data_IF_415889274986
#
_entry.id   IF_415889274986
#
_cell.length_a   1.000
_cell.length_b   1.000
_cell.length_c   1.000
_cell.angle_alpha   90.00
_cell.angle_beta   90.00
_cell.angle_gamma   90.00
#
_symmetry.space_group_name_H-M   'P 1'
#
loop_
_entity.id
_entity.type
_entity.pdbx_description
1 polymer ?
#
# COMPACT_ATOMS: atom_id res chain seq x y z
N UNK A 1 -14.70 9.05 -7.91
CA UNK A 1 -15.25 9.63 -9.35
C UNK A 1 -16.79 9.48 -9.38
N UNK A 2 -17.59 10.61 -9.86
CA UNK A 2 -18.54 11.19 -9.91
C UNK A 2 -19.79 10.28 -9.80
N UNK A 3 -20.51 11.08 -9.31
CA UNK A 3 -22.22 10.07 -9.21
C UNK A 3 -22.97 10.10 -10.21
N UNK A 4 -22.54 10.81 -10.91
CA UNK A 4 -23.61 11.10 -12.37
C UNK A 4 -22.70 11.35 -13.67
N UNK A 5 -23.34 10.58 -14.11
CA UNK A 5 -22.82 10.54 -15.90
C UNK A 5 -21.34 9.73 -15.99
N UNK A 6 -20.72 8.98 -15.38
CA UNK A 6 -19.35 8.53 -14.93
C UNK A 6 -19.13 7.29 -15.50
N UNK A 7 -18.03 6.87 -15.99
CA UNK A 7 -18.06 5.36 -16.26
C UNK A 7 -18.70 4.62 -15.33
N UNK A 8 -18.83 4.58 -14.13
CA UNK A 8 -18.92 4.09 -13.16
C UNK A 8 -20.90 3.88 -13.61
N UNK A 9 -21.56 4.78 -13.43
CA UNK A 9 -22.69 5.23 -13.95
C UNK A 9 -23.29 4.27 -15.19
N UNK A 10 -22.69 4.65 -16.29
CA UNK A 10 -22.84 4.13 -17.62
C UNK A 10 -22.19 2.58 -17.19
N UNK A 11 -21.97 2.19 -16.95
CA UNK A 11 -21.18 0.35 -16.68
C UNK A 11 -22.41 -0.23 -15.78
N UNK A 12 -22.80 0.62 -14.89
CA UNK A 12 -23.91 0.31 -14.10
C UNK A 12 -25.31 0.13 -14.53
N UNK A 13 -25.65 0.65 -15.69
CA UNK A 13 -27.07 0.65 -16.92
C UNK A 13 -26.58 -0.46 -17.51
N UNK A 14 -25.11 -1.02 -18.13
CA UNK A 14 -25.31 -1.67 -19.01
C UNK A 14 -25.20 -3.18 -17.99
N UNK A 15 -24.49 -3.26 -17.03
CA UNK A 15 -24.78 -4.39 -16.30
C UNK A 15 -24.90 -4.25 -14.72
N UNK A 16 -26.08 -4.58 -14.08
CA UNK A 16 -26.29 -4.16 -12.55
C UNK A 16 -25.15 -4.84 -11.81
N UNK A 17 -24.85 -6.16 -12.11
CA UNK A 17 -23.79 -7.09 -11.45
C UNK A 17 -22.44 -7.24 -11.71
N UNK A 18 -21.91 -5.69 -12.08
CA UNK A 18 -20.71 -5.03 -12.14
C UNK A 18 -20.03 -4.92 -10.88
N UNK A 19 -18.93 -5.57 -10.46
CA UNK A 19 -18.71 -5.07 -9.26
C UNK A 19 -17.31 -3.55 -9.20
N UNK A 20 -17.66 -2.73 -8.93
CA UNK A 20 -16.81 -1.40 -9.06
C UNK A 20 -15.96 -0.90 -7.97
N UNK A 21 -15.21 -1.45 -7.96
CA UNK A 21 -13.47 -1.14 -6.73
C UNK A 21 -13.30 0.46 -7.64
N UNK A 22 -12.98 1.35 -6.15
CA UNK A 22 -11.91 2.34 -6.31
C UNK A 22 -10.53 2.00 -6.49
N UNK A 23 -9.68 2.96 -5.92
CA UNK A 23 -8.38 2.86 -5.57
C UNK A 23 -7.99 2.90 -3.96
N UNK A 24 -8.59 2.07 -3.33
CA UNK A 24 -7.89 1.67 -2.09
C UNK A 24 -6.59 2.58 -1.51
N UNK A 25 -5.49 2.39 -2.17
CA UNK A 25 -4.13 2.53 -2.16
C UNK A 25 -4.15 3.85 -1.91
N UNK A 26 -4.79 4.57 -3.26
CA UNK A 26 -4.90 6.09 -3.42
C UNK A 26 -5.63 6.71 -2.27
N UNK A 27 -6.85 6.32 -1.66
CA UNK A 27 -7.18 6.59 -0.55
C UNK A 27 -6.31 6.84 1.00
N UNK A 28 -5.60 5.59 0.64
CA UNK A 28 -4.49 5.56 1.62
C UNK A 28 -3.46 6.48 1.55
N UNK A 29 -3.13 6.58 0.19
CA UNK A 29 -2.10 7.83 0.26
C UNK A 29 -2.59 9.13 0.42
N UNK A 30 -3.74 9.69 0.26
CA UNK A 30 -4.57 10.66 0.75
C UNK A 30 -5.13 11.00 2.14
N UNK A 31 -5.29 10.34 2.97
CA UNK A 31 -5.62 9.76 4.26
C UNK A 31 -4.03 10.49 4.75
N UNK A 32 -3.10 9.99 4.47
CA UNK A 32 -1.44 9.99 5.08
C UNK A 32 -1.45 11.30 4.94
N UNK A 33 -0.96 11.79 3.45
CA UNK A 33 -1.03 13.00 2.71
C UNK A 33 -2.05 14.51 4.09
N UNK A 34 -3.32 14.14 4.14
CA UNK A 34 -4.43 14.76 4.92
C UNK A 34 -3.81 14.80 6.62
N UNK A 35 -3.43 13.22 6.94
CA UNK A 35 -2.98 13.49 7.80
C UNK A 35 -1.21 14.33 8.58
N UNK A 36 -0.65 14.22 7.60
CA UNK A 36 0.45 14.79 7.48
C UNK A 36 0.77 16.42 7.31
N UNK A 37 -0.57 17.12 6.47
CA UNK A 37 -0.95 18.63 6.79
C UNK A 37 -1.47 19.16 8.25
N UNK A 38 -2.47 17.96 8.32
CA UNK A 38 -2.69 18.26 10.24
C UNK A 38 -1.77 18.13 11.13
N UNK A 39 -0.46 17.69 11.14
CA UNK A 39 0.50 17.80 12.20
C UNK A 39 1.29 19.11 11.61
N UNK A 40 1.30 19.39 9.95
CA UNK A 40 2.11 20.45 10.00
C UNK A 40 1.36 21.79 10.32
N UNK A 41 0.02 21.54 10.46
CA UNK A 41 -1.01 23.25 10.68
C UNK A 41 -0.17 22.92 12.59
N UNK A 42 -0.06 22.69 13.29
CA UNK A 42 0.35 22.68 14.42
C UNK A 42 1.72 22.67 14.64
N UNK A 43 2.51 22.20 14.43
CA UNK A 43 3.84 21.86 14.36
C UNK A 43 4.87 23.24 13.33
N UNK A 44 4.46 23.25 12.36
CA UNK A 44 4.53 24.28 11.27
C UNK A 44 5.93 23.07 10.85
N UNK A 45 5.67 22.21 10.93
CA UNK A 45 6.77 20.78 10.12
C UNK A 45 6.12 20.05 9.06
N UNK A 46 6.29 20.55 7.39
CA UNK A 46 5.52 20.07 6.56
C UNK A 46 6.67 18.73 5.98
N UNK A 47 6.67 17.57 5.74
CA UNK A 47 7.31 16.41 6.08
C UNK A 47 7.38 16.11 4.23
N UNK A 48 6.77 16.49 3.92
CA UNK A 48 6.90 16.19 2.28
C UNK A 48 7.66 16.83 1.90
N UNK A 49 7.09 18.24 1.83
CA UNK A 49 8.44 19.40 1.68
C UNK A 49 9.70 19.85 2.41
N UNK A 50 10.30 19.58 3.30
CA UNK A 50 11.43 18.53 4.09
C UNK A 50 12.33 17.77 3.37
N UNK A 51 11.55 16.31 3.41
CA UNK A 51 11.90 15.52 2.27
C UNK A 51 12.07 16.21 1.18
N UNK A 52 11.77 16.67 0.29
CA UNK A 52 11.93 17.20 -0.83
C UNK A 52 12.91 18.46 -0.95
N UNK A 53 13.21 19.39 0.10
CA UNK A 53 14.07 20.10 -0.18
C UNK A 53 15.43 19.59 0.29
N UNK A 54 15.59 18.58 0.59
CA UNK A 54 16.44 17.64 1.45
C UNK A 54 17.20 17.24 -0.06
N UNK A 55 16.30 16.43 -0.53
CA UNK A 55 16.72 16.11 -1.88
C UNK A 55 16.94 16.79 -3.17
N UNK A 56 16.41 17.62 -3.16
CA UNK A 56 16.61 18.91 -4.27
C UNK A 56 17.95 19.78 -3.84
N UNK A 57 18.28 19.46 -2.62
CA UNK A 57 19.63 19.90 -2.38
C UNK A 57 20.75 19.55 -3.29
N UNK A 58 20.63 17.97 -2.90
CA UNK A 58 21.74 16.88 -3.12
C UNK A 58 21.79 16.76 -4.86
N UNK A 59 20.36 16.75 -5.84
CA UNK A 59 19.75 15.76 -6.60
C UNK A 59 20.96 16.17 -7.78
N UNK A 60 21.46 17.76 -8.31
CA UNK A 60 21.95 17.99 -9.62
C UNK A 60 23.93 18.49 -9.18
N UNK A 61 24.14 18.65 -7.80
CA UNK A 61 25.36 19.26 -7.32
C UNK A 61 26.70 17.80 -6.59
N UNK A 62 27.30 17.51 -7.42
CA UNK A 62 28.41 16.18 -7.14
C UNK A 62 29.34 16.54 -6.05
N UNK A 63 29.06 18.36 -5.51
CA UNK A 63 30.40 19.07 -4.89
C UNK A 63 29.67 18.71 -3.38
N UNK A 64 28.01 18.69 -3.57
CA UNK A 64 27.38 18.61 -2.20
C UNK A 64 27.34 17.78 -1.92
N UNK A 65 27.11 16.06 -2.77
CA UNK A 65 27.20 15.05 -2.49
C UNK A 65 28.83 14.30 -2.15
N UNK A 66 29.65 14.82 -2.43
CA UNK A 66 31.13 14.87 -2.11
C UNK A 66 31.34 15.48 -0.56
N UNK A 67 30.91 16.62 -0.69
CA UNK A 67 30.99 17.14 0.79
C UNK A 67 30.23 16.63 2.04
N UNK A 68 28.65 15.68 1.56
CA UNK A 68 28.28 15.48 2.78
C UNK A 68 28.79 13.74 3.13
N UNK A 69 29.63 13.31 1.67
CA UNK A 69 30.15 12.02 1.85
C UNK A 69 31.59 12.14 3.24
N UNK A 70 32.15 13.48 3.58
CA UNK A 70 33.45 14.08 3.97
C UNK A 70 32.42 13.94 5.32
N UNK A 71 31.44 14.33 5.77
CA UNK A 71 30.73 14.21 7.13
C UNK A 71 30.78 13.21 7.08
N UNK A 72 30.22 12.33 6.22
CA UNK A 72 29.72 10.67 7.16
C UNK A 72 31.24 10.07 7.87
N UNK A 73 32.62 10.37 6.24
CA UNK A 73 33.41 9.91 7.26
C UNK A 73 34.11 10.38 8.28
N UNK A 74 33.75 11.53 8.56
CA UNK A 74 33.83 11.88 9.79
C UNK A 74 33.56 11.93 11.08
N UNK A 75 32.47 11.52 11.33
CA UNK A 75 31.46 10.51 11.74
C UNK A 75 31.44 8.85 11.76
N UNK A 76 32.23 8.29 11.28
CA UNK A 76 32.66 6.66 11.04
C UNK A 76 31.30 6.11 10.20
N UNK A 77 30.65 6.50 9.66
CA UNK A 77 29.94 6.59 8.94
C UNK A 77 29.26 5.87 7.32
N UNK A 78 29.05 4.79 6.85
CA UNK A 78 28.86 4.66 5.56
C UNK A 78 28.23 5.86 4.70
N UNK A 79 28.47 6.09 4.08
CA UNK A 79 27.76 7.06 2.89
C UNK A 79 26.80 6.66 2.40
N UNK A 80 25.53 7.03 2.25
CA UNK A 80 24.34 6.89 1.83
C UNK A 80 23.62 7.83 0.66
N UNK A 81 23.23 7.49 -0.26
CA UNK A 81 22.43 8.50 -1.50
C UNK A 81 21.51 9.07 -0.21
N UNK A 82 20.90 10.37 -1.03
CA UNK A 82 19.83 11.10 -0.20
C UNK A 82 18.93 10.57 -1.27
N UNK A 83 17.59 10.24 -0.89
CA UNK A 83 16.28 9.31 -1.59
C UNK A 83 15.71 10.27 -2.50
N UNK A 84 15.16 10.79 -3.46
CA UNK A 84 14.40 11.28 -4.02
C UNK A 84 12.94 11.50 -3.42
N UNK A 85 12.31 12.05 -2.95
CA UNK A 85 10.84 11.80 -2.90
C UNK A 85 10.19 12.28 -3.90
N UNK A 86 8.85 11.20 -4.54
CA UNK A 86 8.17 11.87 -5.47
C UNK A 86 6.43 11.84 -4.37
N UNK A 87 6.17 13.41 -4.51
CA UNK A 87 5.44 14.13 -3.34
C UNK A 87 3.49 13.57 -3.03
N UNK A 88 3.40 12.24 -4.43
CA UNK A 88 2.21 11.57 -5.17
C UNK A 88 2.47 9.78 -4.13
N UNK A 89 3.45 9.55 -3.60
CA UNK A 89 3.50 8.09 -3.22
C UNK A 89 4.05 7.94 -1.91
N UNK A 90 3.08 7.83 -0.92
CA UNK A 90 3.27 7.42 0.43
C UNK A 90 4.31 6.81 0.75
N UNK A 91 4.55 5.46 -0.14
CA UNK A 91 5.69 4.53 0.36
C UNK A 91 7.50 5.33 -0.13
N UNK A 92 7.06 6.48 -0.97
CA UNK A 92 8.57 7.14 -1.18
C UNK A 92 9.25 8.23 -0.04
N UNK A 93 7.61 8.19 0.64
CA UNK A 93 8.46 9.30 1.65
C UNK A 93 8.50 8.61 3.03
N UNK A 94 8.35 7.44 3.26
CA UNK A 94 8.44 6.31 4.24
C UNK A 94 10.36 6.02 3.97
N UNK A 95 10.65 5.84 2.85
CA UNK A 95 12.11 5.49 2.03
C UNK A 95 13.11 6.73 2.30
N UNK A 96 12.25 7.74 1.76
CA UNK A 96 13.40 9.03 2.19
C UNK A 96 13.33 9.36 3.76
N UNK A 97 12.19 9.53 4.33
CA UNK A 97 12.64 9.44 5.69
C UNK A 97 13.49 8.91 6.45
N UNK A 98 13.19 7.32 6.16
CA UNK A 98 14.47 6.47 6.79
C UNK A 98 15.73 6.74 6.32
N UNK A 99 16.03 7.48 5.14
CA UNK A 99 17.16 7.75 4.86
C UNK A 99 18.00 8.63 5.52
N UNK A 100 17.13 10.10 5.32
CA UNK A 100 17.34 11.02 6.34
C UNK A 100 17.44 11.14 7.45
N UNK A 101 17.05 10.25 8.48
CA UNK A 101 17.24 9.57 9.90
C UNK A 101 18.30 8.54 10.19
N UNK A 102 18.61 7.72 8.85
CA UNK A 102 20.21 6.66 9.41
C UNK A 102 21.18 8.34 8.88
N UNK A 103 20.92 9.15 7.83
CA UNK A 103 22.11 10.28 7.60
C UNK A 103 21.67 11.52 8.62
N UNK A 104 21.21 11.43 9.49
CA UNK A 104 20.55 12.78 10.46
C UNK A 104 21.76 13.70 10.90
N UNK A 105 22.72 13.13 11.73
CA UNK A 105 23.70 13.41 12.66
C UNK A 105 24.34 14.00 11.26
N UNK A 106 24.78 13.52 10.53
CA UNK A 106 25.77 13.91 9.28
C UNK A 106 25.03 15.28 8.23
N UNK A 107 24.09 15.03 8.05
CA UNK A 107 22.86 15.92 7.58
C UNK A 107 22.39 17.17 8.15
N UNK A 108 22.75 17.03 9.67
CA UNK A 108 22.69 18.26 10.69
C UNK A 108 23.59 18.67 11.10
N UNK A 109 24.99 18.13 10.57
CA UNK A 109 26.59 18.85 10.62
C UNK A 109 26.49 19.73 9.22
N UNK A 110 26.06 19.04 8.27
CA UNK A 110 25.77 19.68 6.98
C UNK A 110 25.43 20.99 7.01
N UNK A 111 24.64 20.53 7.89
CA UNK A 111 23.45 22.28 6.83
C UNK A 111 23.26 23.23 8.34
N UNK A 112 23.82 23.12 9.46
CA UNK A 112 23.99 23.66 10.35
C UNK A 112 25.46 25.05 9.64
N UNK A 113 26.41 25.16 8.86
CA UNK A 113 26.74 26.15 9.09
C UNK A 113 26.26 26.63 7.69
N UNK A 114 25.90 25.99 6.52
CA UNK A 114 25.02 26.39 5.15
C UNK A 114 23.87 26.91 5.38
N UNK A 115 23.12 26.75 6.28
CA UNK A 115 21.78 27.73 6.83
C UNK A 115 22.00 28.95 7.25
N UNK A 116 23.45 29.10 7.60
CA UNK A 116 23.38 30.75 8.33
C UNK A 116 23.91 31.70 7.17
N UNK A 117 24.26 30.84 5.83
CA UNK A 117 24.70 31.89 4.62
C UNK A 117 24.23 31.84 3.51
N UNK A 118 22.89 30.90 3.88
CA UNK A 118 21.81 30.41 2.73
C UNK A 118 20.60 30.74 3.00
N UNK A 119 19.37 31.72 2.40
CA UNK A 119 18.33 31.97 2.32
C UNK A 119 17.15 30.87 1.59
N UNK A 120 17.88 30.44 0.59
CA UNK A 120 17.01 29.93 -0.19
C UNK A 120 16.04 28.43 0.43
N UNK A 121 16.15 27.59 1.47
CA UNK A 121 15.46 26.80 1.76
C UNK A 121 14.71 27.03 3.21
N UNK A 122 13.60 27.45 3.63
CA UNK A 122 13.18 27.18 4.91
C UNK A 122 13.36 26.39 5.33
N UNK A 123 12.83 25.22 4.60
CA UNK A 123 12.57 23.90 5.64
C UNK A 123 14.08 23.45 5.91
N UNK A 124 15.23 23.46 5.18
CA UNK A 124 16.50 23.01 5.72
C UNK A 124 16.92 23.82 7.35
N UNK A 125 16.64 24.54 7.41
CA UNK A 125 16.28 25.66 8.65
C UNK A 125 15.67 24.56 9.67
N UNK A 126 15.29 23.81 9.45
CA UNK A 126 14.27 22.77 10.71
C UNK A 126 15.66 21.88 11.18
N UNK A 127 16.81 21.53 10.18
CA UNK A 127 17.57 20.65 11.05
C UNK A 127 18.50 22.00 12.06
N UNK A 128 18.41 23.06 12.12
CA UNK A 128 18.91 24.23 13.68
C UNK A 128 17.54 23.58 14.93
N UNK A 129 16.72 22.87 14.44
CA UNK A 129 15.70 22.52 15.67
C UNK A 129 16.01 21.29 16.15
N UNK A 130 16.26 21.33 17.83
CA UNK A 130 16.48 19.87 18.15
C UNK A 130 14.94 19.03 17.83
N UNK A 131 14.12 19.49 18.43
CA UNK A 131 12.77 18.95 17.88
C UNK A 131 12.83 18.33 16.73
N UNK A 132 12.96 18.65 15.51
CA UNK A 132 13.43 18.21 14.20
C UNK A 132 13.38 16.92 14.09
N UNK A 133 14.56 16.23 14.99
CA UNK A 133 14.68 14.56 14.75
C UNK A 133 13.25 13.53 15.57
N UNK A 134 12.43 14.02 16.37
CA UNK A 134 11.91 13.73 16.87
C UNK A 134 10.54 13.60 16.09
N UNK A 135 10.41 14.06 15.39
CA UNK A 135 8.63 14.67 14.22
C UNK A 135 9.55 13.60 13.67
N UNK A 136 10.60 13.67 12.86
CA UNK A 136 10.74 12.54 11.45
C UNK A 136 10.51 11.10 12.21
N UNK A 137 11.06 10.63 13.57
CA UNK A 137 11.20 9.61 14.61
C UNK A 137 9.72 9.34 14.71
N UNK A 138 8.37 10.06 14.97
CA UNK A 138 7.25 10.04 14.48
C UNK A 138 6.45 9.63 13.54
N UNK A 139 7.11 10.37 12.54
CA UNK A 139 6.44 9.80 10.71
C UNK A 139 7.51 8.10 10.66
N UNK A 140 8.43 8.06 11.18
CA UNK A 140 8.93 6.44 10.92
C UNK A 140 7.91 5.73 11.44
N UNK A 141 7.45 6.03 12.91
CA UNK A 141 6.96 5.10 13.46
C UNK A 141 5.43 4.77 12.20
N UNK A 142 4.57 5.81 12.51
CA UNK A 142 3.00 6.00 11.89
C UNK A 142 3.36 5.11 10.44
N UNK A 143 4.57 5.45 9.52
CA UNK A 143 4.66 4.72 8.17
C UNK A 143 4.31 3.33 8.08
N UNK A 144 4.63 2.22 9.09
CA UNK A 144 3.82 1.26 8.97
C UNK A 144 2.58 1.26 9.08
N UNK A 145 1.71 1.83 9.32
CA UNK A 145 0.17 1.94 9.77
C UNK A 145 -0.31 1.80 8.84
N UNK A 146 0.26 2.46 7.19
CA UNK A 146 -0.58 3.23 5.73
C UNK A 146 -0.07 1.87 5.25
N UNK A 147 1.68 1.56 5.05
CA UNK A 147 2.30 0.44 4.35
C UNK A 147 1.75 -0.68 4.65
N UNK A 148 1.32 -0.95 5.81
CA UNK A 148 1.31 -2.69 5.90
C UNK A 148 -0.42 -2.63 4.98
N UNK A 149 -1.17 -2.03 5.04
CA UNK A 149 -2.45 -2.13 4.58
C UNK A 149 -2.26 -1.80 3.08
N UNK A 150 -1.47 -0.74 2.51
CA UNK A 150 -1.29 -0.16 1.20
C UNK A 150 -0.26 -2.06 0.48
N UNK A 151 0.66 -2.11 1.20
CA UNK A 151 1.45 -3.73 0.36
C UNK A 151 0.39 -4.85 0.34
N UNK A 152 -0.68 -4.80 1.33
CA UNK A 152 -1.80 -6.34 1.30
C UNK A 152 -2.63 -5.31 -0.10
N UNK A 153 -3.31 -4.74 -0.45
CA UNK A 153 -4.13 -3.86 -1.17
C UNK A 153 -3.20 -3.62 -2.76
N UNK A 154 -1.62 -3.76 -2.61
CA UNK A 154 -1.00 -4.16 -3.95
C UNK A 154 -0.22 -5.40 -4.30
N UNK A 155 -0.94 -6.52 -3.14
CA UNK A 155 -0.70 -7.99 -3.66
C UNK A 155 -0.96 -8.73 -5.42
N UNK A 156 -0.07 -9.16 -5.75
CA UNK A 156 -0.33 -9.57 -7.10
C UNK A 156 -1.76 -11.08 -6.92
N UNK A 157 -1.89 -11.62 -6.05
CA UNK A 157 -2.35 -12.63 -5.53
C UNK A 157 -4.02 -11.97 -4.75
N UNK A 158 -5.08 -12.58 -5.54
CA UNK A 158 -6.28 -12.11 -4.57
C UNK A 158 -6.27 -12.39 -3.27
N UNK A 159 -6.60 -10.94 -2.71
CA UNK A 159 -6.78 -11.00 -1.31
C UNK A 159 -8.20 -10.05 -1.07
N UNK A 160 -9.01 -10.33 -1.64
CA UNK A 160 -10.26 -9.30 -1.85
C UNK A 160 -11.34 -9.92 -0.28
N UNK A 161 -10.82 -10.97 0.29
CA UNK A 161 -11.35 -11.55 1.37
C UNK A 161 -10.84 -11.16 2.93
N UNK A 162 -9.90 -10.70 2.57
CA UNK A 162 -9.24 -9.76 3.60
C UNK A 162 -9.42 -8.35 3.90
N UNK A 163 -9.67 -7.78 2.57
CA UNK A 163 -9.71 -6.13 2.84
C UNK A 163 -10.41 -5.69 3.74
N UNK A 164 -11.67 -6.24 3.95
CA UNK A 164 -12.54 -5.88 4.54
C UNK A 164 -11.81 -5.17 6.39
N UNK A 165 -11.06 -7.03 6.86
CA UNK A 165 -10.81 -7.03 8.31
C UNK A 165 -10.09 -6.24 7.74
N UNK A 166 -8.68 -5.94 6.85
CA UNK A 166 -7.35 -5.24 7.41
C UNK A 166 -7.46 -3.53 7.37
N UNK A 167 -8.78 -3.15 6.51
CA UNK A 167 -9.31 -1.69 6.74
C UNK A 167 -9.83 -1.65 8.19
N UNK A 168 -10.54 -2.33 8.65
CA UNK A 168 -11.02 -2.19 10.78
C UNK A 168 -9.77 -2.15 10.59
N UNK A 169 -8.59 -3.15 10.97
CA UNK A 169 -7.09 -3.37 11.64
C UNK A 169 -6.98 -2.11 11.59
N UNK A 170 -6.58 -1.92 10.63
CA UNK A 170 -6.25 -0.29 10.52
C UNK A 170 -6.43 0.68 11.16
N UNK A 171 -7.78 0.86 10.95
CA UNK A 171 -8.57 1.91 11.91
C UNK A 171 -8.52 1.68 13.42
N UNK A 172 -8.38 0.51 14.02
CA UNK A 172 -8.27 0.00 15.09
C UNK A 172 -7.18 0.58 15.81
N UNK A 173 -6.21 0.43 14.91
CA UNK A 173 -4.53 0.41 15.19
C UNK A 173 -4.54 1.73 15.46
N UNK A 174 -4.93 2.96 14.74
CA UNK A 174 -5.04 4.13 15.13
C UNK A 174 -5.84 4.80 15.84
N UNK A 175 -7.07 4.54 16.05
CA UNK A 175 -7.95 4.62 17.17
C UNK A 175 -7.50 4.66 18.27
N UNK A 176 -6.48 3.21 18.91
CA UNK A 176 -5.97 2.65 19.97
C UNK A 176 -4.92 3.64 19.67
N UNK A 177 -4.07 4.35 19.39
CA UNK A 177 -3.01 5.34 19.82
C UNK A 177 -3.15 6.74 20.14
N UNK A 178 -4.36 7.23 20.49
CA UNK A 178 -5.14 8.29 20.89
C UNK A 178 -6.34 8.57 21.82
N UNK A 179 -6.80 7.75 21.44
CA UNK A 179 -8.45 7.43 21.87
C UNK A 179 -8.40 6.37 22.93
N UNK A 180 -9.00 6.79 23.86
CA UNK A 180 -9.12 5.71 25.21
C UNK A 180 -9.93 4.21 24.85
N UNK A 181 -9.16 3.32 25.50
CA UNK A 181 -9.94 1.48 25.48
C UNK A 181 -11.16 1.75 25.79
N UNK A 182 -11.68 2.20 26.58
CA UNK A 182 -13.43 2.86 26.68
C UNK A 182 -14.15 2.59 25.45
N UNK A 183 -13.77 4.11 24.83
CA UNK A 183 -14.30 4.81 23.57
C UNK A 183 -14.56 3.97 22.68
N UNK A 184 -12.77 3.26 22.19
CA UNK A 184 -13.17 2.39 20.81
C UNK A 184 -13.48 0.76 21.13
N UNK A 185 -13.94 0.21 22.40
CA UNK A 185 -14.90 -0.82 23.00
C UNK A 185 -16.34 -0.24 22.81
N UNK A 186 -16.68 0.78 23.02
CA UNK A 186 -18.16 1.33 22.73
C UNK A 186 -18.39 1.31 21.30
N UNK A 187 -17.38 1.30 20.78
CA UNK A 187 -17.71 1.67 18.73
C UNK A 187 -18.33 -0.10 18.43
N UNK A 188 -17.93 -1.21 19.35
CA UNK A 188 -18.05 -2.41 19.08
C UNK A 188 -17.31 -2.73 17.09
N UNK A 189 -18.64 -3.55 16.68
CA UNK A 189 -18.02 -3.77 15.42
C UNK A 189 -18.12 -2.78 14.68
N UNK A 190 -18.57 -1.63 14.36
CA UNK A 190 -19.02 0.26 13.71
C UNK A 190 -18.54 0.91 14.45
N UNK A 191 -16.93 1.07 13.43
CA UNK A 191 -15.47 1.83 14.36
C UNK A 191 -15.92 3.36 13.74
N UNK A 192 -16.75 3.50 12.74
CA UNK A 192 -17.64 5.02 12.75
C UNK A 192 -18.27 5.70 13.99
N UNK A 193 -18.75 5.27 14.75
CA UNK A 193 -19.61 5.90 15.85
C UNK A 193 -18.46 6.08 16.77
N UNK A 194 -17.10 5.25 16.66
CA UNK A 194 -16.23 5.86 17.70
C UNK A 194 -15.94 7.73 17.65
N UNK A 195 -16.68 8.46 18.58
CA UNK A 195 -16.61 9.74 19.23
C UNK A 195 -14.81 9.93 19.45
N UNK A 196 -14.12 9.68 18.35
CA UNK A 196 -12.81 10.29 18.44
C UNK A 196 -11.97 11.84 18.32
N UNK A 197 -12.95 12.44 17.87
CA UNK A 197 -12.81 13.98 17.71
C UNK A 197 -13.29 14.48 19.55
N UNK A 198 -14.03 14.11 19.97
CA UNK A 198 -14.31 14.62 21.94
C UNK A 198 -13.06 14.25 22.25
N UNK A 199 -12.34 15.69 22.96
CA UNK A 199 -11.15 15.41 23.75
C UNK A 199 -11.21 14.65 24.90
N UNK A 200 -12.24 14.69 26.01
CA UNK A 200 -12.81 14.02 26.75
C UNK A 200 -12.41 12.21 26.56
N UNK A 201 -12.66 11.69 25.23
CA UNK A 201 -12.33 10.74 24.81
C UNK A 201 -11.08 10.04 24.26
N UNK A 202 -10.50 10.96 24.37
CA UNK A 202 -8.92 11.21 23.95
C UNK A 202 -7.97 10.85 24.98
N UNK A 203 -6.82 10.36 25.03
CA UNK A 203 -5.51 10.06 25.89
C UNK A 203 -5.04 11.25 26.19
N UNK A 204 -4.40 11.21 27.38
CA UNK A 204 -3.66 12.41 27.42
C UNK A 204 -2.24 11.96 27.23
N UNK A 205 -1.78 13.54 26.78
CA UNK A 205 -0.18 13.38 25.98
C UNK A 205 0.86 12.81 26.41
N UNK A 206 0.28 12.14 27.87
CA UNK A 206 1.49 11.04 28.61
C UNK A 206 0.99 9.86 27.90
N UNK A 207 -0.35 9.61 27.55
CA UNK A 207 -0.45 8.31 27.54
C UNK A 207 -0.99 8.11 25.95
N UNK A 208 -1.02 9.02 24.79
CA UNK A 208 -0.73 9.24 23.31
C UNK A 208 0.71 7.86 23.04
N UNK A 209 0.56 7.08 22.38
CA UNK A 209 1.29 6.40 21.93
C UNK A 209 1.98 6.67 20.93
N UNK A 210 2.91 7.52 21.11
CA UNK A 210 3.95 7.89 19.86
C UNK A 210 5.02 7.16 20.14
N UNK A 211 5.57 5.76 20.97
CA UNK A 211 6.68 5.21 20.65
C UNK A 211 7.82 5.01 21.13
N UNK A 212 8.40 4.52 21.98
CA UNK A 212 9.43 4.41 23.05
C UNK A 212 10.20 5.43 23.08
N UNK A 213 10.95 5.00 22.22
CA UNK A 213 12.17 5.76 21.80
C UNK A 213 11.85 7.54 21.53
N UNK A 214 10.98 7.99 21.31
CA UNK A 214 10.40 9.44 21.52
C UNK A 214 10.69 10.01 22.90
N UNK A 215 10.14 9.40 24.01
CA UNK A 215 9.81 9.97 25.44
C UNK A 215 11.24 9.71 26.06
N UNK A 216 12.21 9.15 25.48
CA UNK A 216 13.58 9.34 25.84
C UNK A 216 14.42 10.64 25.36
N UNK A 217 14.07 11.09 23.90
CA UNK A 217 14.23 11.83 23.15
C UNK A 217 14.30 13.67 23.57
N UNK A 218 12.47 13.54 24.00
CA UNK A 218 12.52 14.75 25.24
C UNK A 218 12.48 14.54 25.98
N UNK A 219 12.92 13.72 27.25
CA UNK A 219 13.59 14.04 28.31
C UNK A 219 15.03 14.30 28.54
N UNK A 220 15.52 13.51 27.15
CA UNK A 220 17.39 14.30 27.49
C UNK A 220 16.94 15.78 26.29
N UNK A 221 16.40 15.44 25.88
CA UNK A 221 16.37 17.05 25.14
C UNK A 221 15.93 18.61 26.35
N UNK A 222 15.12 18.24 26.87
CA UNK A 222 14.09 19.11 28.15
C UNK A 222 15.39 18.91 28.96
N UNK A 223 15.99 18.21 29.81
CA UNK A 223 17.17 17.90 30.52
C UNK A 223 18.76 18.72 29.69
N UNK A 224 18.59 18.85 28.68
CA UNK A 224 20.22 19.40 28.08
C UNK A 224 19.46 20.82 27.82
N UNK A 225 18.01 20.96 27.77
CA UNK A 225 17.68 22.54 27.75
C UNK A 225 17.88 23.08 26.02
N UNK A 226 17.57 21.91 25.55
CA UNK A 226 17.33 21.81 24.04
C UNK A 226 15.90 22.06 23.31
N UNK A 227 15.02 21.37 24.28
CA UNK A 227 13.49 21.24 23.55
C UNK A 227 12.69 21.75 25.03
N UNK A 228 11.87 22.89 24.28
CA UNK A 228 11.15 23.54 25.33
C UNK A 228 9.87 22.32 25.51
N UNK A 229 9.31 23.31 26.88
CA UNK A 229 7.66 22.55 26.95
C UNK A 229 6.89 22.93 25.69
N UNK A 230 6.86 24.13 25.01
CA UNK A 230 5.96 25.00 24.39
C UNK A 230 5.81 23.89 23.12
N UNK A 231 7.55 23.26 22.60
CA UNK A 231 7.79 22.67 21.54
C UNK A 231 7.05 21.20 21.82
N UNK A 232 6.84 20.32 22.92
CA UNK A 232 6.27 19.22 23.32
C UNK A 232 5.13 19.18 23.34
N UNK A 233 4.03 20.02 23.87
CA UNK A 233 3.35 20.58 23.79
C UNK A 233 2.54 20.60 21.90
N UNK A 234 2.94 21.22 21.17
CA UNK A 234 2.79 21.32 20.07
C UNK A 234 3.12 20.14 19.29
N UNK A 235 3.89 19.10 19.74
CA UNK A 235 4.15 17.70 19.28
C UNK A 235 2.88 17.14 19.22
N UNK A 236 2.31 17.32 20.08
CA UNK A 236 1.00 16.18 20.62
C UNK A 236 -0.11 16.55 20.27
N UNK A 237 -0.43 18.29 20.42
CA UNK A 237 -1.21 18.48 19.42
C UNK A 237 -1.19 18.11 17.73
N UNK A 238 0.14 18.44 17.09
CA UNK A 238 0.39 17.41 15.73
C UNK A 238 0.06 16.17 15.72
N UNK A 239 0.77 15.67 16.44
CA UNK A 239 -0.32 13.96 16.61
C UNK A 239 -1.60 13.57 17.09
N UNK A 240 -2.39 14.26 17.63
CA UNK A 240 -3.20 14.25 17.68
C UNK A 240 -4.52 15.11 16.30
N UNK A 241 -3.85 16.28 15.85
CA UNK A 241 -4.21 16.47 14.64
C UNK A 241 -4.24 15.45 13.81
N UNK A 242 -2.99 14.72 13.46
CA UNK A 242 -2.47 13.93 12.43
C UNK A 242 -3.55 12.58 12.74
N UNK A 243 -3.96 12.16 14.03
CA UNK A 243 -4.43 10.81 14.21
C UNK A 243 -6.21 11.04 13.78
N UNK A 244 -6.66 12.43 14.29
CA UNK A 244 -7.93 13.07 13.78
C UNK A 244 -8.07 12.83 12.67
N UNK A 245 -7.28 13.92 11.62
CA UNK A 245 -7.22 13.82 10.03
C UNK A 245 -7.11 12.33 9.69
N UNK A 246 -6.38 11.43 10.11
CA UNK A 246 -6.12 10.17 9.34
C UNK A 246 -7.48 9.32 9.80
N UNK A 247 -8.00 9.34 10.78
CA UNK A 247 -10.12 8.56 10.85
C UNK A 247 -10.68 9.56 9.84
N UNK A 248 -10.77 10.90 10.25
CA UNK A 248 -11.91 11.68 9.40
C UNK A 248 -11.75 11.10 7.72
N UNK A 249 -10.53 11.21 7.55
CA UNK A 249 -10.49 11.14 5.96
C UNK A 249 -10.40 9.39 5.55
N UNK A 250 -9.90 8.38 5.85
CA UNK A 250 -10.19 7.25 5.93
C UNK A 250 -11.72 7.08 6.11
N UNK A 251 -12.43 7.17 7.53
CA UNK A 251 -13.68 6.56 7.52
C UNK A 251 -14.63 7.33 6.61
N UNK A 252 -14.25 8.10 5.57
CA UNK A 252 -14.89 9.26 4.92
C UNK A 252 -15.08 8.51 3.46
N UNK A 253 -14.21 7.80 3.14
CA UNK A 253 -13.26 7.90 1.66
C UNK A 253 -12.81 5.88 1.67
N UNK A 254 -13.06 5.12 2.74
CA UNK A 254 -12.31 3.71 2.64
C UNK A 254 -13.88 2.98 2.41
N UNK A 255 -14.29 2.18 1.41
CA UNK A 255 -15.24 1.63 1.39
C UNK A 255 -15.34 0.84 2.68
N UNK A 256 -15.45 1.25 3.83
CA UNK A 256 -16.27 0.31 5.13
C UNK A 256 -17.61 0.09 4.79
N UNK A 257 -18.35 0.49 4.14
CA UNK A 257 -19.84 -0.54 4.23
C UNK A 257 -19.89 -1.11 2.68
N UNK A 258 -18.80 -1.34 2.09
CA UNK A 258 -19.06 -2.25 1.03
C UNK A 258 -19.41 -3.29 1.74
N UNK A 259 -20.49 -3.39 1.13
CA UNK A 259 -21.57 -5.31 1.26
C UNK A 259 -20.37 -6.37 0.74
N UNK A 260 -19.97 -5.83 -0.07
CA UNK A 260 -19.22 -7.35 -1.36
C UNK A 260 -17.71 -7.41 -0.23
N UNK A 261 -16.97 -6.08 0.34
CA UNK A 261 -16.06 -6.68 0.84
C UNK A 261 -16.22 -7.25 2.68
N UNK A 262 -17.85 -7.03 3.02
CA UNK A 262 -18.07 -7.33 4.25
C UNK A 262 -18.46 -8.77 4.36
N UNK A 263 -18.89 -9.09 3.10
CA UNK A 263 -19.08 -10.89 2.94
C UNK A 263 -18.31 -11.61 2.36
N UNK A 264 -17.23 -11.25 1.38
CA UNK A 264 -15.89 -12.18 1.47
C UNK A 264 -15.32 -12.48 2.02
N UNK A 265 -15.22 -12.46 3.20
CA UNK A 265 -14.19 -13.27 4.38
C UNK A 265 -15.26 -14.74 4.38
N UNK A 266 -16.41 -15.17 3.71
CA UNK A 266 -16.59 -16.32 3.64
C UNK A 266 -15.88 -17.68 2.58
N UNK A 267 -15.04 -17.08 1.84
CA UNK A 267 -13.87 -18.04 1.19
C UNK A 267 -12.44 -18.20 2.02
N UNK A 268 -12.32 -17.32 3.68
CA UNK A 268 -11.32 -17.82 4.33
C UNK A 268 -11.42 -18.71 5.15
N UNK A 269 -10.82 -19.55 4.95
CA UNK A 269 -10.56 -20.84 5.79
C UNK A 269 -9.97 -20.72 7.40
N UNK A 270 -9.57 -19.61 7.79
CA UNK A 270 -9.12 -19.05 9.14
C UNK A 270 -10.57 -18.36 9.95
N UNK A 271 -11.52 -18.54 9.32
CA UNK A 271 -12.62 -17.37 9.46
C UNK A 271 -14.08 -18.44 9.31
N UNK A 272 -13.46 -19.92 9.05
CA UNK A 272 -14.62 -20.91 8.52
C UNK A 272 -15.73 -20.84 10.11
N UNK A 273 -15.29 -20.45 11.20
CA UNK A 273 -16.43 -21.04 12.32
C UNK A 273 -17.01 -19.93 12.54
N UNK A 274 -16.67 -18.99 11.98
CA UNK A 274 -17.03 -17.21 12.48
C UNK A 274 -17.94 -16.59 11.31
N UNK A 275 -18.03 -18.07 9.91
CA UNK A 275 -18.56 -16.57 8.77
C UNK A 275 -19.84 -17.80 9.07
N UNK A 276 -21.01 -17.10 8.14
CA UNK A 276 -22.69 -17.42 7.98
C UNK A 276 -23.02 -17.67 6.83
N UNK A 277 -23.87 -18.75 6.60
CA UNK A 277 -24.41 -18.76 5.35
C UNK A 277 -24.82 -17.78 4.54
N UNK A 278 -25.27 -16.58 5.32
CA UNK A 278 -25.66 -15.26 4.63
C UNK A 278 -24.92 -14.66 4.03
N UNK A 279 -23.56 -14.60 4.29
CA UNK A 279 -22.72 -13.97 3.30
C UNK A 279 -22.50 -15.28 1.99
N UNK A 280 -22.86 -16.11 2.05
CA UNK A 280 -22.30 -17.20 1.06
C UNK A 280 -23.87 -16.71 0.18
N UNK A 281 -25.10 -16.31 0.56
CA UNK A 281 -26.14 -16.23 -0.02
C UNK A 281 -26.13 -14.53 -0.73
N UNK A 282 -25.58 -13.59 -0.23
CA UNK A 282 -25.11 -12.23 -0.48
C UNK A 282 -24.56 -12.55 -2.20
N UNK A 283 -23.76 -13.20 -2.56
CA UNK A 283 -22.85 -13.69 -3.76
C UNK A 283 -23.59 -14.36 -4.34
N UNK A 284 -24.48 -15.42 -4.17
CA UNK A 284 -25.43 -16.03 -5.07
C UNK A 284 -26.45 -15.00 -5.27
N UNK A 285 -26.72 -14.17 -4.98
CA UNK A 285 -28.03 -13.07 -5.11
C UNK A 285 -27.29 -11.88 -5.81
N UNK A 286 -26.35 -11.33 -5.69
CA UNK A 286 -25.09 -10.60 -6.25
C UNK A 286 -25.03 -10.78 -7.91
N UNK A 287 -25.05 -12.41 -8.04
CA UNK A 287 -24.12 -12.85 -9.01
C UNK A 287 -25.23 -14.43 -9.58
N UNK A 288 -26.34 -14.25 -9.26
CA UNK A 288 -27.15 -15.20 -10.49
C UNK A 288 -26.41 -16.61 -10.11
N UNK A 289 -26.39 -17.20 -9.01
CA UNK A 289 -25.60 -18.44 -8.87
C UNK A 289 -26.49 -19.40 -8.27
N UNK A 290 -26.40 -20.99 -8.98
CA UNK A 290 -27.14 -21.74 -8.72
C UNK A 290 -27.23 -21.89 -6.99
N UNK A 291 -28.33 -22.35 -6.66
CA UNK A 291 -28.56 -22.65 -5.00
C UNK A 291 -28.33 -23.80 -4.71
N UNK A 292 -28.76 -24.86 -5.90
CA UNK A 292 -28.95 -26.33 -5.10
C UNK A 292 -27.90 -26.90 -4.49
N UNK A 293 -27.85 -27.55 -3.13
CA UNK A 293 -26.94 -27.76 -2.40
C UNK A 293 -25.79 -27.01 -1.92
N UNK A 294 -25.79 -26.16 -1.82
CA UNK A 294 -24.57 -25.28 -1.59
C UNK A 294 -24.76 -24.81 -0.40
N UNK A 295 -25.78 -24.74 0.27
CA UNK A 295 -26.25 -25.18 1.87
C UNK A 295 -25.56 -25.94 2.22
N UNK A 296 -25.91 -27.57 1.63
CA UNK A 296 -25.22 -28.88 1.93
C UNK A 296 -23.71 -28.43 2.52
N UNK A 297 -22.89 -27.75 0.98
CA UNK A 297 -21.79 -27.57 0.81
C UNK A 297 -20.96 -26.96 1.81
N UNK A 298 -21.78 -25.96 1.94
CA UNK A 298 -21.39 -24.79 3.37
C UNK A 298 -21.15 -25.45 4.36
N UNK A 299 -22.34 -26.03 4.80
CA UNK A 299 -22.19 -26.90 6.14
C UNK A 299 -20.73 -27.83 6.49
N UNK A 300 -20.76 -28.61 4.91
CA UNK A 300 -19.85 -29.81 5.14
C UNK A 300 -18.33 -28.54 5.39
N UNK A 301 -18.28 -27.88 4.39
CA UNK A 301 -17.04 -26.77 4.81
C UNK A 301 -16.38 -26.61 6.05
N UNK A 302 -17.54 -25.86 6.65
CA UNK A 302 -17.64 -25.33 7.85
C UNK A 302 -17.37 -26.44 8.97
N UNK A 303 -18.11 -27.83 8.81
CA UNK A 303 -17.57 -28.66 9.92
C UNK A 303 -16.53 -29.44 9.91
N UNK A 304 -15.51 -29.34 8.32
CA UNK A 304 -14.74 -30.21 7.62
C UNK A 304 -13.34 -29.54 9.27
N UNK A 305 -12.57 -30.75 9.23
CA UNK A 305 -11.97 -30.73 10.09
C UNK A 305 -10.50 -30.58 9.67
N UNK A 306 -9.45 -30.32 10.04
CA UNK A 306 -7.64 -29.23 9.27
C UNK A 306 -7.30 -30.72 8.80
N UNK A 307 -7.28 -31.88 9.78
CA UNK A 307 -6.77 -33.44 8.89
C UNK A 307 -7.45 -33.69 8.05
N UNK A 308 -8.73 -33.97 7.39
CA UNK A 308 -9.08 -33.79 6.67
C UNK A 308 -8.78 -32.72 4.94
N UNK A 309 -8.24 -31.97 5.22
CA UNK A 309 -7.31 -31.62 4.31
C UNK A 309 -6.04 -31.48 4.13
N UNK A 310 -5.86 -32.13 2.32
CA UNK A 310 -4.67 -32.71 2.66
C UNK A 310 -3.57 -31.58 2.38
N UNK A 311 -2.58 -32.07 3.02
CA UNK A 311 -1.24 -31.89 3.38
C UNK A 311 -0.14 -30.60 1.88
N UNK A 312 -0.71 -31.34 0.62
CA UNK A 312 -0.82 -30.49 -0.68
C UNK A 312 -1.22 -29.46 -0.82
N UNK A 313 -2.14 -29.01 -0.30
CA UNK A 313 -3.50 -27.48 -0.15
C UNK A 313 -2.39 -26.76 0.34
N UNK A 314 -2.75 -27.43 1.53
CA UNK A 314 -2.16 -26.50 2.42
C UNK A 314 -0.14 -25.77 1.78
N UNK A 315 0.53 -26.67 1.03
CA UNK A 315 1.45 -26.15 0.81
C UNK A 315 1.88 -25.32 -0.77
N UNK A 316 0.43 -25.62 -1.51
CA UNK A 316 0.82 -25.17 -2.52
C UNK A 316 0.25 -23.85 -2.74
N UNK A 317 -0.84 -23.29 -1.90
CA UNK A 317 -1.78 -22.26 -1.95
C UNK A 317 -2.07 -21.81 -3.20
N UNK A 318 -2.59 -23.08 -3.76
CA UNK A 318 -3.51 -22.85 -4.83
C UNK A 318 -4.37 -23.22 -5.11
N UNK A 319 -5.36 -22.69 -5.78
CA UNK A 319 -7.47 -23.22 -5.71
C UNK A 319 -7.12 -24.35 -6.45
N UNK A 320 -7.18 -25.42 -5.63
CA UNK A 320 -7.00 -26.50 -6.01
C UNK A 320 -9.02 -27.65 -6.41
N UNK A 321 -9.23 -27.71 -7.33
CA UNK A 321 -10.67 -27.81 -7.59
C UNK A 321 -10.71 -29.03 -7.15
N UNK A 322 -9.67 -30.39 -7.04
CA UNK A 322 -9.36 -31.41 -6.63
C UNK A 322 -9.23 -32.20 -5.72
N UNK A 323 -9.68 -31.63 -4.35
CA UNK A 323 -9.81 -32.81 -3.02
C UNK A 323 -10.54 -33.68 -3.54
N UNK A 324 -9.54 -34.94 -3.27
CA UNK A 324 -10.10 -36.42 -3.96
C UNK A 324 -10.62 -36.94 -2.66
N UNK A 325 -12.23 -37.75 -2.88
CA UNK A 325 -12.60 -38.27 -1.88
C UNK A 325 -12.66 -39.47 -2.95
N UNK A 326 -12.55 -40.88 -1.82
CA UNK A 326 -12.36 -41.92 -2.16
C UNK A 326 -11.92 -42.38 -3.47
N UNK A 327 -10.51 -41.79 -3.74
CA UNK A 327 -9.85 -41.99 -5.13
C UNK A 327 -10.51 -41.91 -6.65
N UNK A 328 -12.08 -41.30 -6.42
CA UNK A 328 -12.09 -40.39 -7.78
C UNK A 328 -12.41 -39.26 -7.70
N UNK A 329 -11.58 -38.51 -9.02
CA UNK A 329 -11.46 -37.07 -8.81
C UNK A 329 -13.28 -36.48 -8.64
N UNK A 330 -13.81 -36.90 -7.56
CA UNK A 330 -14.91 -35.66 -7.35
C UNK A 330 -14.79 -34.33 -6.49
N UNK A 331 -15.25 -33.45 -6.73
CA UNK A 331 -14.49 -31.98 -6.39
C UNK A 331 -16.02 -32.45 -4.67
N UNK A 332 -15.11 -31.92 -3.36
CA UNK A 332 -16.30 -32.21 -2.00
C UNK A 332 -16.95 -30.87 -2.55
N UNK A 333 -16.37 -29.85 -3.11
CA UNK A 333 -17.04 -29.00 -2.86
C UNK A 333 -17.40 -27.74 -4.56
N UNK A 334 -18.30 -28.13 -5.63
CA UNK A 334 -17.81 -27.61 -6.76
C UNK A 334 -18.63 -26.84 -6.67
N UNK A 335 -19.54 -26.29 -5.87
CA UNK A 335 -20.71 -24.93 -5.91
C UNK A 335 -19.89 -23.73 -5.15
N UNK A 336 -19.11 -24.14 -3.78
CA UNK A 336 -18.27 -23.43 -3.19
C UNK A 336 -17.23 -23.07 -3.57
N UNK A 337 -17.23 -23.57 -4.12
CA UNK A 337 -15.44 -23.48 -5.35
C UNK A 337 -15.41 -22.79 -6.47
N UNK A 338 -16.68 -23.20 -7.09
CA UNK A 338 -17.07 -21.75 -8.13
C UNK A 338 -17.22 -20.42 -7.79
N UNK A 339 -17.88 -20.45 -6.59
CA UNK A 339 -18.29 -18.88 -5.92
C UNK A 339 -16.98 -18.58 -5.69
N UNK A 340 -16.11 -19.40 -4.71
CA UNK A 340 -14.68 -18.80 -4.35
C UNK A 340 -13.96 -18.44 -4.99
N UNK A 341 -13.74 -19.06 -6.68
CA UNK A 341 -12.93 -18.90 -7.55
C UNK A 341 -13.94 -17.47 -8.41
N UNK A 342 -15.20 -17.21 -8.11
CA UNK A 342 -15.69 -15.73 -8.29
C UNK A 342 -15.60 -14.64 -7.66
N UNK A 343 -15.78 -15.02 -6.29
CA UNK A 343 -15.52 -13.85 -5.27
C UNK A 343 -13.07 -13.47 -5.56
N UNK A 344 -12.83 -14.64 -5.98
CA UNK A 344 -11.13 -14.41 -6.05
C UNK A 344 -11.00 -14.13 -7.60
N UNK A 345 -11.79 -13.78 -8.37
CA UNK A 345 -11.59 -12.73 -9.19
C UNK A 345 -11.98 -11.17 -9.34
N UNK A 346 -12.67 -11.16 -8.22
CA UNK A 346 -12.83 -9.59 -8.16
C UNK A 346 -11.56 -8.97 -7.99
N UNK A 347 -11.56 -7.73 -8.45
CA UNK A 347 -10.38 -6.63 -8.35
C UNK A 347 -10.60 -6.04 -6.80
N UNK A 348 -9.39 -6.62 -5.64
CA UNK A 348 -9.50 -6.46 -4.55
C UNK A 348 -8.84 -4.56 -4.80
N UNK A 349 -8.01 -4.20 -5.49
CA UNK A 349 -7.52 -2.90 -5.86
C UNK A 349 -7.35 -2.72 -7.46
N UNK A 350 -7.10 -1.21 -8.16
CA UNK A 350 -6.91 -1.17 -8.83
C UNK A 350 -5.45 -1.31 -9.47
N UNK A 351 -4.69 -1.55 -8.51
CA UNK A 351 -3.18 -1.80 -8.57
C UNK A 351 -2.65 -2.88 -9.75
N UNK A 352 -3.43 -4.14 -10.53
CA UNK A 352 -2.91 -4.68 -10.95
C UNK A 352 -3.41 -3.94 -12.83
N UNK A 353 -4.42 -3.14 -13.07
CA UNK A 353 -4.71 -2.05 -13.80
C UNK A 353 -3.62 -0.69 -13.99
N UNK A 354 -3.21 -0.48 -12.77
CA UNK A 354 -2.31 0.47 -13.34
C UNK A 354 -0.89 0.18 -13.56
N UNK A 355 -0.90 -1.87 -13.31
CA UNK A 355 0.75 -2.39 -13.52
C UNK A 355 0.71 -2.42 -14.97
N UNK A 356 -0.50 -2.48 -15.74
CA UNK A 356 -0.71 -2.42 -17.04
C UNK A 356 -0.69 -1.69 -17.65
N UNK A 357 -1.04 -0.39 -17.33
CA UNK A 357 -0.78 1.04 -18.02
C UNK A 357 1.00 1.49 -17.64
N UNK A 358 1.57 1.02 -16.55
CA UNK A 358 2.87 1.35 -16.00
C UNK A 358 3.60 0.63 -17.41
N UNK A 359 3.45 -0.62 -17.32
CA UNK A 359 4.07 -1.26 -18.97
C UNK A 359 3.99 -0.79 -20.04
N UNK A 360 2.52 -0.68 -20.03
CA UNK A 360 2.56 0.21 -21.63
C UNK A 360 2.78 1.58 -21.79
N UNK A 361 3.31 2.19 -20.28
CA UNK A 361 4.11 3.45 -20.99
C UNK A 361 5.38 2.75 -20.70
N UNK A 362 6.34 1.96 -20.07
CA UNK A 362 7.57 1.99 -20.02
C UNK A 362 7.74 1.01 -21.62
N UNK A 363 7.07 0.68 -22.34
CA UNK A 363 7.38 0.18 -23.75
C UNK A 363 6.65 1.12 -24.85
N UNK A 364 6.09 2.41 -24.47
CA UNK A 364 6.15 3.44 -25.61
C UNK A 364 7.18 4.44 -25.06
N UNK A 365 8.41 3.75 -25.97
CA UNK A 365 9.66 4.88 -25.70
C UNK A 365 9.43 5.91 -27.34
N UNK A 366 10.31 7.07 -26.64
CA UNK A 366 10.59 8.01 -28.06
C UNK A 366 11.35 7.23 -29.30
N UNK A 367 11.36 6.06 -29.06
CA UNK A 367 12.07 5.28 -30.70
C UNK A 367 10.60 4.28 -30.66
N UNK A 368 9.48 4.02 -29.61
CA UNK A 368 8.96 3.01 -30.49
C UNK A 368 7.55 3.64 -29.88
N UNK A 369 7.14 4.78 -30.41
CA UNK A 369 6.13 5.80 -29.97
C UNK A 369 4.58 4.75 -30.21
N UNK A 370 5.00 4.64 -31.50
CA UNK A 370 3.88 3.74 -32.64
C UNK A 370 4.04 2.23 -32.47
N UNK A 371 4.03 1.79 -31.58
CA UNK A 371 3.25 0.10 -31.53
C UNK A 371 1.88 -0.12 -31.47
N UNK A 372 1.35 -0.84 -32.50
CA UNK A 372 0.15 -1.42 -33.12
C UNK A 372 -0.52 -2.07 -31.52
N UNK A 373 -1.60 -1.45 -31.29
CA UNK A 373 -2.58 -1.75 -30.11
C UNK A 373 -2.68 -3.12 -30.07
N UNK A 374 -3.40 -3.54 -31.64
CA UNK A 374 -3.79 -5.08 -32.09
C UNK A 374 -2.94 -5.89 -31.69
N UNK A 375 -1.06 -6.12 -32.26
CA UNK A 375 -0.61 -6.83 -32.41
C UNK A 375 0.54 -6.75 -31.84
N UNK A 376 1.64 -5.66 -31.88
CA UNK A 376 2.57 -6.01 -31.00
C UNK A 376 2.82 -5.60 -29.96
N UNK A 377 2.43 -4.58 -29.45
CA UNK A 377 1.81 -4.15 -28.03
C UNK A 377 1.06 -5.34 -27.10
N UNK A 378 0.09 -5.66 -27.63
CA UNK A 378 -0.94 -6.67 -27.20
C UNK A 378 0.11 -8.08 -26.62
N UNK A 379 0.40 -8.84 -27.88
CA UNK A 379 1.87 -9.66 -27.88
C UNK A 379 2.79 -9.13 -26.45
N UNK A 380 3.08 -8.24 -26.75
CA UNK A 380 4.36 -7.94 -25.83
C UNK A 380 4.13 -7.93 -24.93
N UNK A 381 2.83 -7.18 -23.89
CA UNK A 381 1.69 -7.49 -22.78
C UNK A 381 1.75 -8.77 -22.45
N UNK A 382 1.09 -9.75 -23.37
CA UNK A 382 0.72 -10.58 -22.61
C UNK A 382 1.64 -11.52 -22.36
N UNK A 383 2.92 -11.72 -23.42
CA UNK A 383 4.25 -12.35 -22.96
C UNK A 383 5.11 -11.86 -21.59
N UNK A 384 4.31 -10.41 -21.16
CA UNK A 384 5.30 -10.06 -20.25
C UNK A 384 4.57 -10.49 -18.95
N UNK A 385 3.10 -10.56 -19.17
CA UNK A 385 1.71 -10.96 -18.21
C UNK A 385 1.90 -12.22 -17.78
N UNK A 386 2.26 -13.09 -18.68
CA UNK A 386 1.79 -14.78 -18.43
C UNK A 386 3.36 -15.22 -17.72
N UNK A 387 4.50 -14.27 -17.90
CA UNK A 387 5.81 -14.83 -16.81
C UNK A 387 5.75 -14.82 -16.07
N UNK A 388 5.68 -16.71 -15.72
CA UNK A 388 5.76 -17.13 -14.28
C UNK A 388 7.15 -16.41 -13.24
N UNK A 389 6.70 -15.69 -12.13
CA UNK A 389 7.54 -15.24 -11.15
C UNK A 389 8.85 -16.51 -11.26
N UNK A 390 8.30 -17.37 -11.42
CA UNK A 390 8.51 -18.64 -10.80
C UNK A 390 9.74 -18.99 -11.89
N UNK A 391 9.65 -18.76 -13.40
CA UNK A 391 10.57 -19.08 -14.49
C UNK A 391 11.64 -18.17 -14.05
N UNK A 392 12.99 -18.12 -13.36
CA UNK A 392 13.81 -17.27 -12.89
C UNK A 392 14.28 -16.48 -14.20
N UNK A 393 14.84 -15.03 -14.41
CA UNK A 393 15.46 -14.79 -15.40
C UNK A 393 15.11 -14.96 -16.67
N UNK A 394 15.04 -13.60 -17.38
CA UNK A 394 14.93 -13.55 -19.20
C UNK A 394 15.49 -14.22 -19.58
N UNK A 395 16.37 -15.11 -19.15
CA UNK A 395 17.08 -15.91 -20.15
C UNK A 395 16.80 -17.00 -20.18
N UNK A 396 15.82 -17.69 -19.50
CA UNK A 396 15.38 -18.77 -19.31
C UNK A 396 13.95 -19.22 -19.92
N UNK A 397 13.43 -18.39 -20.63
CA UNK A 397 12.13 -17.68 -21.23
C UNK A 397 12.46 -18.69 -22.59
N UNK A 398 11.64 -19.68 -23.30
CA UNK A 398 11.91 -20.18 -24.18
C UNK A 398 10.53 -19.24 -24.51
N UNK A 399 10.50 -18.76 -26.05
CA UNK A 399 9.76 -18.43 -26.74
C UNK A 399 8.81 -19.44 -27.59
N UNK A 400 7.58 -19.64 -27.61
CA UNK A 400 6.74 -20.00 -28.36
C UNK A 400 7.35 -20.21 -29.61
N UNK A 401 6.86 -21.29 -30.27
CA UNK A 401 7.87 -21.86 -31.77
C UNK A 401 7.55 -21.27 -32.80
N UNK A 402 6.11 -20.62 -32.66
CA UNK A 402 6.17 -19.13 -33.29
C UNK A 402 6.94 -17.85 -33.36
N UNK A 403 7.54 -17.82 -32.47
CA UNK A 403 8.32 -16.70 -32.30
C UNK A 403 9.66 -16.89 -32.49
N UNK A 404 10.21 -18.31 -32.33
CA UNK A 404 11.77 -18.50 -33.00
C UNK A 404 11.46 -19.00 -34.44
N UNK A 405 10.38 -19.41 -35.36
CA UNK A 405 10.33 -18.89 -36.45
C UNK A 405 10.78 -17.75 -36.94
N UNK A 406 9.93 -16.70 -36.29
CA UNK A 406 9.95 -15.45 -36.85
C UNK A 406 10.95 -14.43 -36.65
N UNK A 407 12.26 -15.03 -35.25
CA UNK A 407 13.20 -14.33 -35.54
C UNK A 407 14.23 -15.02 -36.41
N UNK A 408 14.41 -16.25 -36.45
CA UNK A 408 15.21 -16.71 -37.91
C UNK A 408 15.07 -16.17 -39.28
N UNK A 409 13.46 -16.24 -39.68
CA UNK A 409 12.38 -15.36 -40.67
C UNK A 409 13.25 -13.50 -40.90
N UNK A 410 13.06 -12.69 -39.93
CA UNK A 410 13.39 -11.45 -39.60
C UNK A 410 15.42 -11.63 -39.77
N UNK A 411 15.74 -12.38 -38.66
CA UNK A 411 17.20 -12.13 -39.35
C UNK A 411 18.03 -12.44 -40.95
N UNK A 412 17.49 -13.63 -41.28
CA UNK A 412 17.00 -13.85 -42.42
C UNK A 412 17.23 -12.75 -42.93
N UNK A 413 16.01 -12.12 -43.39
CA UNK A 413 15.51 -10.49 -44.00
C UNK A 413 16.38 -9.62 -43.57
N UNK A 414 16.43 -9.16 -42.58
CA UNK A 414 17.97 -8.31 -42.25
C UNK A 414 19.03 -8.60 -42.85
N UNK A 415 19.83 -10.03 -42.68
CA UNK A 415 20.65 -10.43 -43.40
C UNK A 415 20.80 -9.90 -44.97
N UNK A 416 19.58 -10.13 -45.71
CA UNK A 416 19.69 -10.17 -47.10
C UNK A 416 19.42 -8.76 -47.57
N UNK A 417 19.09 -7.81 -46.15
CA UNK A 417 18.69 -6.42 -47.06
C UNK A 417 19.72 -5.80 -46.18
N UNK A 418 20.82 -6.29 -45.59
CA UNK A 418 21.83 -5.33 -44.97
C UNK A 418 22.79 -4.60 -45.89
N UNK A 419 22.53 -4.82 -47.84
CA UNK A 419 23.18 -3.83 -48.41
C UNK A 419 22.50 -3.40 -49.22
N UNK A 420 21.25 -2.13 -48.70
CA UNK A 420 21.21 -1.26 -48.67
C UNK A 420 21.29 0.19 -47.72
N UNK A 421 22.57 0.65 -48.32
CA UNK A 421 22.95 1.72 -47.49
C UNK A 421 24.11 1.90 -47.80
N UNK A 422 25.10 1.97 -48.42
CA UNK A 422 26.47 2.88 -48.83
C UNK A 422 26.80 4.19 -49.77
#
# INVERSE_FOLDING_TARGET
>A
MGKHNSLMSRAKEKNKGIYICGCPCHIIHNTASKASTGFAQETEFDLDDFCTDVSYWFAKSMKRKARLEKYCQFHDQDYKTVIEHVSTRWLSLEMATNRILQLYRNLKGYFLPETECHTRSKHLKKFLSPITEVYLMFFQHTFSLFSNLNKLLQREKPTIYLVYQEMQKFLKKILGKFVTGEATVQGGSDLSKVDYKNPDRQLDDTHIFTGSIRRVAFIKGMKDGNIDEISVNKFFDGVCAFCVKTCAYAMENLPLNDELLYNAPCIDYTQNLHVHFTQVQYFVQSFDLKKEKLSDEFLDHQTMRDEEIPNHVYKEATVVENVKVDGQKVLRFPRLGKMAKLILSLPHSNTSAEWVFSLVRQNKTAFHDSLSLEETLSSFLTVMMTRPENEGSCYRFEPPEIITASKKVTWEYNKKHHKVSK
#
